data_IF_163749482336
#
_entry.id   IF_163749482336
#
_cell.length_a   1.000
_cell.length_b   1.000
_cell.length_c   1.000
_cell.angle_alpha   90.00
_cell.angle_beta   90.00
_cell.angle_gamma   90.00
#
_symmetry.space_group_name_H-M   'P 1'
#
loop_
_entity.id
_entity.type
_entity.pdbx_description
1 polymer ?
#
# COMPACT_ATOMS: atom_id res chain seq x y z
N UNK A 1 2.42 3.02 26.29
CA UNK A 1 1.58 2.31 25.54
C UNK A 1 1.16 1.22 24.80
N UNK A 2 0.58 0.29 25.72
CA UNK A 2 0.43 -1.04 25.46
C UNK A 2 -0.98 -1.98 24.63
N UNK A 3 -1.96 -1.17 24.86
CA UNK A 3 -3.47 -1.28 25.23
C UNK A 3 -4.08 -0.96 23.84
N UNK A 4 -3.60 -1.14 22.57
CA UNK A 4 -4.24 -0.78 21.43
C UNK A 4 -4.25 -1.81 20.62
N UNK A 5 -2.76 -2.28 20.63
CA UNK A 5 -2.62 -3.57 19.36
C UNK A 5 -3.05 -5.07 20.07
N UNK A 6 -2.73 -5.61 21.19
CA UNK A 6 -3.16 -6.77 21.87
C UNK A 6 -4.60 -7.27 21.34
N UNK A 7 -5.55 -6.53 20.69
CA UNK A 7 -7.22 -7.09 20.45
C UNK A 7 -6.83 -7.50 19.02
N UNK A 8 -6.41 -7.16 18.05
CA UNK A 8 -6.54 -7.29 16.46
C UNK A 8 -6.32 -8.12 16.01
N UNK A 9 -7.33 -8.95 15.81
CA UNK A 9 -7.24 -10.85 15.23
C UNK A 9 -7.07 -10.10 13.63
N UNK A 10 -7.54 -8.87 13.16
CA UNK A 10 -7.75 -8.36 12.05
C UNK A 10 -6.64 -8.33 11.33
N UNK A 11 -6.50 -8.83 9.60
CA UNK A 11 -5.73 -8.45 8.59
C UNK A 11 -5.09 -7.04 8.77
N UNK A 12 -4.21 -7.00 8.22
CA UNK A 12 -3.18 -5.82 7.68
C UNK A 12 -4.45 -4.24 7.56
N UNK A 13 -5.06 -4.93 6.27
CA UNK A 13 -6.06 -4.10 5.15
C UNK A 13 -7.13 -3.33 6.54
N UNK A 14 -7.78 -4.65 7.43
CA UNK A 14 -8.72 -4.14 8.30
C UNK A 14 -8.65 -3.29 8.98
N UNK A 15 -7.07 -3.16 9.47
CA UNK A 15 -6.97 -2.53 10.78
C UNK A 15 -6.43 -0.97 10.42
N UNK A 16 -6.04 -0.75 8.77
CA UNK A 16 -5.95 0.36 8.00
C UNK A 16 -7.30 1.03 7.99
N UNK A 17 -8.08 0.52 7.80
CA UNK A 17 -9.50 1.20 7.22
C UNK A 17 -9.72 1.62 8.86
N UNK A 18 -10.19 0.95 9.54
CA UNK A 18 -10.34 1.53 10.85
C UNK A 18 -9.50 2.83 11.44
N UNK A 19 -8.36 2.70 11.48
CA UNK A 19 -7.62 4.12 11.74
C UNK A 19 -7.32 5.31 10.50
N UNK A 20 -8.00 4.60 9.42
CA UNK A 20 -8.60 6.01 8.38
C UNK A 20 -9.70 6.31 8.10
N UNK A 21 -10.65 5.33 8.81
CA UNK A 21 -12.09 5.99 9.03
C UNK A 21 -12.71 5.45 8.20
N UNK A 22 -12.49 4.57 7.60
CA UNK A 22 -12.94 4.19 6.05
C UNK A 22 -13.92 2.40 6.82
N UNK A 23 -15.57 2.80 5.82
CA UNK A 23 -16.40 1.47 6.13
C UNK A 23 -16.38 0.42 5.55
N UNK A 24 -14.90 0.64 4.61
CA UNK A 24 -14.93 -0.65 3.70
C UNK A 24 -13.20 -1.03 3.14
N UNK A 25 -12.69 -2.09 3.09
CA UNK A 25 -11.59 -2.23 2.24
C UNK A 25 -11.63 -1.55 1.38
N UNK A 26 -12.77 -1.48 0.41
CA UNK A 26 -12.28 -1.00 -0.85
C UNK A 26 -11.97 0.48 -0.73
N UNK A 27 -12.15 1.30 0.10
CA UNK A 27 -12.30 2.41 -0.01
C UNK A 27 -10.58 3.12 1.03
N UNK A 28 -9.85 2.07 1.29
CA UNK A 28 -8.48 2.53 1.39
C UNK A 28 -8.10 2.59 -0.04
N UNK A 29 -8.60 1.75 -0.75
CA UNK A 29 -8.15 1.81 -2.28
C UNK A 29 -7.95 3.24 -3.25
N UNK A 30 -9.75 3.47 -3.51
CA UNK A 30 -10.51 4.42 -4.04
C UNK A 30 -10.19 5.78 -3.64
N UNK A 31 -10.49 6.00 -2.04
CA UNK A 31 -10.72 7.15 -1.45
C UNK A 31 -9.57 7.61 -0.60
N UNK A 32 -8.74 6.79 -0.14
CA UNK A 32 -7.67 7.25 0.34
C UNK A 32 -6.59 7.57 0.04
N UNK A 33 -6.09 8.69 0.27
CA UNK A 33 -4.41 9.05 -0.36
C UNK A 33 -3.09 8.11 0.17
N UNK A 34 -2.28 7.80 -0.68
CA UNK A 34 -1.28 6.96 -0.02
C UNK A 34 -0.37 7.48 0.90
N UNK A 35 -0.50 8.92 1.12
CA UNK A 35 0.22 9.42 2.11
C UNK A 35 -0.63 9.22 3.45
N UNK A 36 -1.41 9.09 3.46
CA UNK A 36 -2.52 9.01 4.54
C UNK A 36 -2.09 7.68 5.35
N UNK A 37 -2.18 6.67 4.11
CA UNK A 37 -1.77 5.24 4.09
C UNK A 37 -0.47 4.84 5.06
N UNK A 38 0.57 5.93 4.50
CA UNK A 38 1.85 5.91 4.71
C UNK A 38 2.14 6.32 6.15
N UNK A 39 1.20 7.33 6.36
CA UNK A 39 1.86 7.92 7.71
C UNK A 39 1.26 7.10 9.09
N UNK A 40 0.05 6.23 8.74
CA UNK A 40 -0.43 4.99 9.24
C UNK A 40 0.70 3.82 9.38
N UNK A 41 1.04 3.51 8.56
CA UNK A 41 1.74 2.45 8.51
C UNK A 41 3.29 2.90 9.43
N UNK A 42 3.65 3.59 8.84
CA UNK A 42 5.04 4.57 9.77
C UNK A 42 4.88 3.90 11.21
N UNK A 43 3.76 4.19 11.90
CA UNK A 43 3.41 4.08 13.52
C UNK A 43 3.00 2.59 13.83
N UNK A 44 3.10 1.50 12.91
CA UNK A 44 3.25 0.23 13.28
C UNK A 44 4.16 -0.28 13.43
N UNK A 45 4.33 -1.26 14.56
CA UNK A 45 5.59 -1.75 15.45
C UNK A 45 5.66 -2.95 14.22
N UNK A 46 6.92 -2.95 13.46
CA UNK A 46 7.69 -4.57 12.92
C UNK A 46 6.80 -6.13 12.89
N UNK A 47 6.68 -5.91 14.35
CA UNK A 47 6.60 -7.21 15.33
C UNK A 47 4.96 -7.30 15.17
N UNK A 48 3.96 -6.42 14.96
CA UNK A 48 2.54 -6.12 14.98
C UNK A 48 1.88 -6.87 14.15
N UNK A 49 2.49 -7.31 12.49
CA UNK A 49 2.25 -8.22 11.50
C UNK A 49 3.12 -8.93 10.80
N UNK A 50 3.02 -10.05 10.67
CA UNK A 50 3.43 -11.06 9.65
C UNK A 50 4.02 -10.63 8.29
N UNK A 51 4.60 -11.37 7.52
CA UNK A 51 5.65 -10.87 6.53
C UNK A 51 4.25 -10.45 5.37
N UNK A 52 3.80 -11.75 5.28
CA UNK A 52 3.18 -12.22 4.58
C UNK A 52 1.64 -11.45 4.23
N UNK A 53 1.15 -11.23 5.77
CA UNK A 53 0.39 -9.81 5.68
C UNK A 53 0.50 -8.44 4.91
N UNK A 54 1.66 -8.02 5.26
CA UNK A 54 2.61 -7.07 4.60
C UNK A 54 2.42 -7.41 3.22
N UNK A 55 2.81 -8.08 2.67
CA UNK A 55 3.01 -8.50 0.90
C UNK A 55 1.40 -8.45 0.96
N UNK A 56 0.34 -9.29 1.25
CA UNK A 56 -0.97 -8.84 0.87
C UNK A 56 -1.41 -7.58 0.91
N UNK A 57 -1.61 -6.62 2.08
CA UNK A 57 -1.77 -5.47 2.04
C UNK A 57 -1.13 -4.73 0.74
N UNK A 58 -0.09 -4.69 0.95
CA UNK A 58 1.20 -4.27 -0.19
C UNK A 58 0.67 -4.27 -1.18
N UNK A 59 0.50 -5.73 -2.38
CA UNK A 59 -0.42 -6.37 -3.41
C UNK A 59 -1.87 -5.99 -3.19
N UNK A 60 -2.54 -5.82 -2.53
CA UNK A 60 -3.96 -5.00 -2.58
C UNK A 60 -3.92 -3.67 -3.25
N UNK A 61 -2.88 -2.56 -1.90
CA UNK A 61 -3.08 -1.61 -2.39
C UNK A 61 -2.53 -1.32 -3.63
N UNK A 62 -1.49 -1.97 -4.14
CA UNK A 62 -0.27 -1.37 -5.29
C UNK A 62 -1.09 -2.34 -6.71
N UNK A 63 -1.58 -3.00 -6.50
CA UNK A 63 -2.38 -4.19 -7.43
C UNK A 63 -1.02 -5.19 -8.42
N UNK A 64 0.34 -4.87 -7.66
CA UNK A 64 1.20 -5.80 -8.26
C UNK A 64 1.58 -6.76 -7.20
N UNK A 65 2.66 -7.61 -8.05
CA UNK A 65 2.59 -8.90 -7.38
C UNK A 65 4.57 -8.50 -6.05
N UNK A 66 4.12 -7.85 -4.97
CA UNK A 66 5.60 -8.12 -4.28
C UNK A 66 5.51 -8.65 -3.22
N UNK A 67 6.84 -9.34 -2.77
CA UNK A 67 7.66 -9.89 -1.55
C UNK A 67 8.35 -9.30 -1.14
N UNK A 68 8.12 -9.53 0.54
CA UNK A 68 9.16 -8.83 1.07
C UNK A 68 9.86 -9.79 1.83
N UNK A 69 11.56 -9.89 2.28
CA UNK A 69 12.09 -10.16 3.20
C UNK A 69 11.81 -10.03 4.53
N UNK A 70 10.88 -8.99 5.02
CA UNK A 70 11.04 -8.79 6.30
C UNK A 70 9.92 -7.71 6.19
N UNK A 71 8.98 -7.93 7.48
CA UNK A 71 8.10 -6.88 8.02
C UNK A 71 8.72 -5.39 7.74
N UNK A 72 10.01 -5.45 8.63
CA UNK A 72 11.02 -3.98 8.45
C UNK A 72 10.95 -3.47 6.97
N UNK A 73 11.30 -4.34 5.78
CA UNK A 73 11.18 -3.60 4.61
C UNK A 73 10.03 -3.15 3.98
N UNK A 74 8.94 -4.11 4.62
CA UNK A 74 7.35 -3.84 3.64
C UNK A 74 7.57 -2.55 4.67
N UNK A 75 7.25 -1.95 5.93
CA UNK A 75 6.85 -0.69 6.29
C UNK A 75 7.90 0.03 5.71
N UNK A 76 9.22 -0.11 5.51
CA UNK A 76 9.84 1.41 4.92
C UNK A 76 9.51 1.38 3.51
N UNK A 77 9.33 0.12 2.83
CA UNK A 77 8.92 0.74 1.34
C UNK A 77 7.46 1.60 1.04
N UNK A 78 6.24 1.19 1.81
CA UNK A 78 5.07 1.27 1.79
C UNK A 78 5.51 3.16 2.53
N UNK A 79 5.90 2.71 3.95
CA UNK A 79 6.19 4.51 4.17
C UNK A 79 6.54 5.19 3.21
N UNK A 80 7.28 4.85 2.57
CA UNK A 80 8.66 5.45 2.12
C UNK A 80 7.77 6.69 0.47
N UNK A 81 6.79 5.19 -0.16
CA UNK A 81 6.40 5.48 -1.05
C UNK A 81 5.19 6.46 -1.37
N UNK A 82 4.42 6.65 0.25
CA UNK A 82 3.54 7.82 0.54
C UNK A 82 4.22 9.19 0.54
N UNK A 83 5.02 9.21 1.17
CA UNK A 83 5.97 10.50 1.22
C UNK A 83 6.39 10.77 -0.38
N UNK A 84 6.03 10.13 -1.45
CA UNK A 84 6.37 10.67 -2.86
C UNK A 84 4.86 11.14 -3.46
N UNK A 85 3.86 10.31 -3.21
CA UNK A 85 2.55 10.51 -3.51
C UNK A 85 1.68 10.94 -2.40
N UNK A 86 0.69 12.06 -2.99
CA UNK A 86 -0.23 12.49 -2.75
C UNK A 86 -1.77 12.03 -3.36
N UNK A 87 -1.10 10.88 -4.12
CA UNK A 87 -2.89 10.42 -4.84
C UNK A 87 -3.03 9.67 -3.83
N UNK A 88 -3.92 8.68 -4.22
CA UNK A 88 -5.33 7.47 -3.94
C UNK A 88 -4.34 6.76 -4.92
N UNK A 89 -4.26 4.95 -4.17
CA UNK A 89 -3.53 3.65 -4.69
C UNK A 89 -4.23 3.59 -5.94
N UNK A 90 -5.70 3.68 -6.29
CA UNK A 90 -5.92 3.68 -7.54
C UNK A 90 -5.50 4.51 -8.56
N UNK A 91 -5.24 6.04 -8.36
CA UNK A 91 -4.39 7.08 -9.53
C UNK A 91 -3.50 6.49 -10.02
N UNK A 92 -2.38 5.58 -8.91
CA UNK A 92 -0.98 5.61 -9.15
C UNK A 92 -1.19 4.31 -10.60
N UNK A 93 -1.85 3.56 -10.46
CA UNK A 93 -2.09 2.58 -10.89
C UNK A 93 -2.38 2.68 -12.42
N UNK A 94 -3.15 4.21 -12.67
CA UNK A 94 -3.61 4.50 -13.88
C UNK A 94 -2.40 5.38 -14.74
N UNK A 95 -1.59 6.03 -13.93
CA UNK A 95 -0.28 6.75 -14.42
C UNK A 95 1.06 5.68 -14.50
N UNK A 96 0.83 4.70 -13.89
CA UNK A 96 1.70 3.46 -14.56
C UNK A 96 1.13 2.67 -15.49
N UNK A 97 0.09 2.36 -15.56
CA UNK A 97 -0.44 1.98 -16.82
C UNK A 97 -0.46 2.81 -18.62
N UNK A 98 -0.17 4.44 -17.88
CA UNK A 98 0.21 4.84 -18.77
C UNK A 98 1.34 5.10 -19.97
N UNK A 99 2.49 4.91 -18.88
CA UNK A 99 3.85 5.16 -18.80
C UNK A 99 3.84 3.31 -19.46
N UNK A 100 3.87 2.30 -18.74
CA UNK A 100 4.08 1.33 -19.71
C UNK A 100 3.38 1.33 -21.07
N UNK A 101 2.15 1.77 -21.17
CA UNK A 101 1.66 1.69 -22.71
C UNK A 101 2.29 2.74 -23.80
N UNK A 102 2.66 3.82 -23.29
CA UNK A 102 3.84 4.60 -23.94
C UNK A 102 4.82 3.74 -24.35
N UNK A 103 5.45 2.73 -23.42
CA UNK A 103 6.56 2.11 -23.70
C UNK A 103 6.91 1.04 -24.45
N UNK A 104 5.30 0.40 -25.10
CA UNK A 104 5.07 -0.63 -26.23
C UNK A 104 5.14 0.55 -27.48
N UNK A 105 4.50 1.77 -27.24
CA UNK A 105 4.74 2.32 -28.52
C UNK A 105 5.40 2.37 -29.27
N UNK A 106 7.13 2.77 -29.15
CA UNK A 106 7.98 3.37 -29.19
C UNK A 106 9.20 2.20 -29.98
N UNK A 107 8.21 0.91 -29.93
CA UNK A 107 9.17 -0.32 -30.08
C UNK A 107 8.71 -0.82 -31.71
N UNK A 108 7.52 0.03 -32.43
CA UNK A 108 6.86 -0.17 -33.76
C UNK A 108 7.14 1.30 -34.68
N UNK A 109 8.22 1.92 -34.46
CA UNK A 109 8.65 2.61 -35.41
C UNK A 109 10.09 2.81 -35.72
N UNK A 110 10.57 1.58 -36.26
CA UNK A 110 11.58 1.45 -36.83
C UNK A 110 11.74 1.13 -38.12
N UNK A 111 11.83 1.82 -39.28
CA UNK A 111 11.29 1.97 -40.47
C UNK A 111 13.40 2.02 -40.94
#
# INVERSE_FOLDING_TARGET
MKSQWENYNKNLLEYLTVITQNNYISNLFYDTPFLVLSRAIAAIPDDAFTVTQWEEAANYLLREKIAFSSSQQAIHYLSVLGWSVSVTPYILLEDRTKFIGKSWQNKKNTI
#
